data_IF_219774718397
#
_entry.id   IF_219774718397
#
_cell.length_a   1.000
_cell.length_b   1.000
_cell.length_c   1.000
_cell.angle_alpha   90.00
_cell.angle_beta   90.00
_cell.angle_gamma   90.00
#
_symmetry.space_group_name_H-M   'P 1'
#
loop_
_entity.id
_entity.type
_entity.pdbx_description
1 polymer ?
#
# COMPACT_ATOMS: atom_id res chain seq x y z
N UNK A 1 1.56 -8.02 2.57
CA UNK A 1 1.59 -8.79 1.32
C UNK A 1 3.38 -7.99 0.48
N UNK A 2 3.98 -8.65 0.19
CA UNK A 2 4.84 -8.79 -0.91
C UNK A 2 4.57 -8.43 -1.92
N UNK A 3 5.57 -7.39 -2.57
CA UNK A 3 4.83 -6.72 -3.73
C UNK A 3 5.45 -7.55 -4.99
N UNK A 4 4.86 -7.69 -5.95
CA UNK A 4 4.78 -8.79 -6.97
C UNK A 4 5.02 -7.82 -8.76
N UNK A 5 6.65 -7.39 -8.87
CA UNK A 5 7.21 -6.47 -9.53
C UNK A 5 7.24 -4.99 -8.80
N UNK A 6 7.51 -4.09 -10.02
CA UNK A 6 8.23 -2.65 -9.69
C UNK A 6 6.30 -1.85 -9.88
N UNK A 7 6.03 -1.66 -9.03
CA UNK A 7 4.43 -1.08 -9.39
C UNK A 7 4.77 0.23 -7.68
N UNK A 8 3.37 0.91 -7.77
CA UNK A 8 3.58 1.38 -6.61
C UNK A 8 2.67 1.02 -5.64
N UNK A 9 2.47 1.62 -4.17
CA UNK A 9 1.48 1.07 -3.47
C UNK A 9 0.15 0.71 -3.75
N UNK A 10 -0.38 2.09 -4.62
CA UNK A 10 -1.56 2.33 -4.80
C UNK A 10 -2.26 0.79 -5.82
N UNK A 11 -1.00 0.15 -6.74
CA UNK A 11 -0.88 -0.90 -7.55
C UNK A 11 -1.00 -2.36 -6.90
N UNK A 12 -0.12 -2.26 -5.96
CA UNK A 12 -0.67 -3.63 -5.05
C UNK A 12 -1.76 -3.65 -4.07
N UNK A 13 -2.35 -2.43 -3.92
CA UNK A 13 -3.59 -2.45 -2.73
C UNK A 13 -4.63 -3.08 -4.12
N UNK A 14 -4.84 -2.77 -5.24
CA UNK A 14 -5.53 -3.20 -6.50
C UNK A 14 -5.61 -4.31 -6.95
N UNK A 15 -4.44 -4.43 -6.69
CA UNK A 15 -4.44 -6.44 -6.97
C UNK A 15 -4.45 -7.30 -6.11
N UNK A 16 -4.29 -7.13 -4.64
CA UNK A 16 -4.54 -7.99 -4.03
C UNK A 16 -6.27 -7.62 -3.24
N UNK A 17 -6.89 -6.60 -3.87
CA UNK A 17 -8.26 -6.47 -2.93
C UNK A 17 -9.38 -6.29 -4.51
N UNK A 18 -8.80 -5.87 -5.61
CA UNK A 18 -9.59 -5.64 -6.79
C UNK A 18 -10.22 -4.52 -6.34
N UNK A 19 -9.83 -2.97 -5.79
CA UNK A 19 -10.59 -2.17 -5.66
C UNK A 19 -9.59 -1.20 -5.66
N UNK A 20 -10.16 0.06 -5.82
CA UNK A 20 -9.09 1.61 -5.33
C UNK A 20 -8.77 1.69 -3.90
N UNK A 21 -7.69 2.22 -3.71
CA UNK A 21 -7.13 2.46 -2.45
C UNK A 21 -8.21 3.86 -1.79
N UNK A 22 -8.55 3.40 -0.54
CA UNK A 22 -8.59 4.77 -0.08
C UNK A 22 -7.81 5.91 0.19
N UNK A 23 -8.11 7.13 -0.21
CA UNK A 23 -6.80 8.15 -0.44
C UNK A 23 -6.53 8.74 1.27
N UNK A 24 -7.06 8.24 2.14
CA UNK A 24 -6.78 8.38 3.67
C UNK A 24 -5.91 7.06 4.42
N UNK A 25 -6.11 5.95 3.74
CA UNK A 25 -5.19 4.70 3.94
C UNK A 25 -4.09 4.58 3.87
N UNK A 26 -3.88 4.26 5.00
CA UNK A 26 -2.17 4.17 5.66
C UNK A 26 -1.33 3.08 5.10
N UNK A 27 0.12 3.44 4.59
CA UNK A 27 0.63 2.21 3.99
C UNK A 27 2.06 2.25 4.71
N UNK A 28 2.85 1.35 5.20
CA UNK A 28 4.34 1.04 5.03
C UNK A 28 5.00 0.36 4.05
N UNK A 29 5.58 0.12 3.68
CA UNK A 29 6.49 -0.50 2.87
C UNK A 29 7.58 -0.91 3.69
N UNK A 30 8.71 -1.39 4.32
CA UNK A 30 9.35 -2.56 4.83
C UNK A 30 9.28 -2.12 6.17
N UNK A 31 7.90 -1.91 6.76
CA UNK A 31 8.04 -0.95 8.09
C UNK A 31 7.81 0.44 8.40
N UNK A 32 7.72 1.44 6.71
CA UNK A 32 8.48 2.71 6.95
C UNK A 32 7.09 2.61 6.69
N UNK A 33 6.29 4.23 6.96
CA UNK A 33 4.98 4.52 6.50
C UNK A 33 5.44 5.46 4.57
N UNK A 34 4.41 5.39 4.87
CA UNK A 34 4.81 5.77 3.15
C UNK A 34 3.42 6.09 2.62
N UNK A 35 3.35 6.88 1.39
CA UNK A 35 2.33 7.25 0.47
C UNK A 35 1.76 5.77 -0.42
N UNK A 36 0.31 6.36 -0.70
CA UNK A 36 0.29 5.32 -1.77
C UNK A 36 0.71 5.27 -3.34
N UNK A 37 1.20 6.60 -3.72
CA UNK A 37 1.94 6.69 -5.05
C UNK A 37 3.68 6.49 -4.81
N UNK A 38 4.19 6.09 -3.53
CA UNK A 38 5.12 5.84 -2.99
C UNK A 38 5.57 4.41 -4.37
N UNK A 39 6.86 4.28 -5.05
CA UNK A 39 7.58 3.02 -5.56
C UNK A 39 7.46 2.20 -4.82
N UNK A 40 7.40 0.98 -5.17
CA UNK A 40 7.93 -0.24 -4.28
C UNK A 40 8.46 -1.38 -5.16
N UNK A 41 9.34 -2.13 -4.78
CA UNK A 41 10.07 -2.99 -5.83
C UNK A 41 9.72 -4.52 -5.51
N UNK A 42 9.68 -4.92 -6.80
CA UNK A 42 9.27 -6.74 -6.19
C UNK A 42 9.71 -7.26 -4.97
N UNK A 43 9.34 -7.80 -4.37
CA UNK A 43 9.91 -8.50 -2.81
C UNK A 43 9.75 -7.58 -1.87
N UNK A 44 9.20 -5.92 -2.38
CA UNK A 44 9.10 -5.20 -0.30
C UNK A 44 8.19 -5.89 0.18
N UNK A 45 8.06 -5.50 1.25
CA UNK A 45 6.31 -5.79 2.49
C UNK A 45 6.19 -4.63 2.48
N UNK A 46 4.63 -4.89 1.76
CA UNK A 46 4.01 -3.64 2.01
C UNK A 46 2.73 -3.90 2.78
N UNK A 47 2.36 -3.04 3.98
CA UNK A 47 1.18 -3.32 4.93
C UNK A 47 0.23 -1.95 4.36
N UNK A 48 -1.50 -2.58 4.69
CA UNK A 48 -1.95 -1.88 4.72
C UNK A 48 -2.80 -1.58 5.58
N UNK A 49 -3.20 -0.23 6.13
CA UNK A 49 -4.21 -0.09 7.26
C UNK A 49 -5.02 1.10 7.13
N UNK A 50 -6.46 0.46 7.64
CA UNK A 50 -7.55 1.95 7.21
C UNK A 50 -7.41 2.94 7.74
N UNK A 51 -7.74 3.86 7.31
CA UNK A 51 -7.70 5.21 7.97
C UNK A 51 -8.44 4.99 9.25
N UNK A 52 -8.10 6.17 10.40
CA UNK A 52 -8.20 5.86 11.79
C UNK A 52 -9.20 7.21 11.69
N UNK A 53 -10.73 7.09 11.33
CA UNK A 53 -11.73 8.31 11.90
C UNK A 53 -11.89 8.20 13.67
N UNK A 54 -10.63 10.00 13.65
CA UNK A 54 -10.72 10.45 15.09
C UNK A 54 -12.63 10.85 15.17
N UNK A 55 -12.66 9.69 16.18
CA UNK A 55 -13.75 9.63 16.17
C UNK A 55 -14.88 10.08 17.42
#
# INVERSE_FOLDING_TARGET
>A
VEADGIASARDVWKAVSGESPDEEMLVAINKEYAGLDRAVADGDEVAFFPPVTGG
#
